data_IF_558449318300
#
_entry.id   IF_558449318300
#
_cell.length_a   1.000
_cell.length_b   1.000
_cell.length_c   1.000
_cell.angle_alpha   90.00
_cell.angle_beta   90.00
_cell.angle_gamma   90.00
#
_symmetry.space_group_name_H-M   'P 1'
#
loop_
_entity.id
_entity.type
_entity.pdbx_description
1 polymer ?
#
# COMPACT_ATOMS: atom_id res chain seq x y z
N UNK A 1 -17.24 -14.79 -2.08
CA UNK A 1 -18.14 -15.72 -2.02
C UNK A 1 -19.10 -15.21 -0.47
N UNK A 2 -18.00 -14.93 0.50
CA UNK A 2 -18.44 -15.19 2.01
C UNK A 2 -19.55 -13.91 2.14
N UNK A 3 -19.18 -12.81 1.86
CA UNK A 3 -19.73 -11.74 1.98
C UNK A 3 -21.35 -11.85 1.28
N UNK A 4 -20.76 -12.15 -0.27
CA UNK A 4 -22.57 -12.59 -1.11
C UNK A 4 -23.66 -13.60 -0.01
N UNK A 5 -22.79 -14.38 0.65
CA UNK A 5 -23.79 -15.50 1.13
C UNK A 5 -24.26 -14.67 2.36
N UNK A 6 -23.65 -13.89 3.13
CA UNK A 6 -24.05 -12.90 4.48
C UNK A 6 -25.52 -12.26 3.49
N UNK A 7 -24.84 -11.50 2.36
CA UNK A 7 -25.75 -10.67 1.83
C UNK A 7 -27.10 -11.11 1.21
N UNK A 8 -27.25 -12.79 0.78
CA UNK A 8 -28.30 -13.03 0.37
C UNK A 8 -28.86 -13.77 2.09
N UNK A 9 -28.39 -13.61 2.98
CA UNK A 9 -29.27 -14.37 4.25
C UNK A 9 -29.65 -13.19 4.70
N UNK A 10 -30.17 -12.06 3.97
CA UNK A 10 -30.76 -10.47 4.60
C UNK A 10 -30.15 -10.11 5.68
N UNK A 11 -28.92 -10.14 6.03
CA UNK A 11 -27.85 -9.89 6.97
C UNK A 11 -27.22 -8.51 7.26
N UNK A 12 -28.12 -7.51 7.49
CA UNK A 12 -27.79 -5.52 7.35
C UNK A 12 -26.07 -5.71 7.02
N UNK A 13 -26.07 -4.76 6.10
CA UNK A 13 -24.70 -4.70 5.55
C UNK A 13 -24.68 -3.40 5.07
N UNK A 14 -23.40 -2.47 5.25
CA UNK A 14 -23.33 -0.82 4.75
C UNK A 14 -22.30 -1.24 3.85
N UNK A 15 -22.39 0.03 2.79
CA UNK A 15 -20.77 0.14 2.38
C UNK A 15 -20.07 1.48 3.48
N UNK A 16 -19.04 1.14 3.20
CA UNK A 16 -17.30 1.47 3.85
C UNK A 16 -17.05 2.02 2.79
N UNK A 17 -16.51 3.15 3.07
CA UNK A 17 -15.20 3.36 1.83
C UNK A 17 -13.79 3.15 2.41
N UNK A 18 -12.80 2.60 1.64
CA UNK A 18 -11.80 2.37 1.68
C UNK A 18 -11.05 2.68 0.04
N UNK A 19 -9.47 2.29 0.37
CA UNK A 19 -8.53 3.16 -0.78
C UNK A 19 -7.79 2.21 -1.32
N UNK A 20 -7.35 2.60 -2.88
CA UNK A 20 -7.18 2.03 -3.80
C UNK A 20 -5.64 2.81 -4.31
N UNK A 21 -4.91 1.84 -4.90
CA UNK A 21 -3.54 2.22 -5.35
C UNK A 21 -3.06 1.39 -6.21
N UNK A 22 -1.65 2.00 -6.36
CA UNK A 22 -0.53 1.24 -6.50
C UNK A 22 0.76 0.74 -5.94
N UNK A 23 1.72 -0.21 -6.30
CA UNK A 23 3.00 -0.70 -5.58
C UNK A 23 3.62 0.75 -6.42
N UNK A 24 4.51 1.04 -5.57
CA UNK A 24 5.64 1.74 -6.34
C UNK A 24 7.31 1.06 -5.36
N UNK A 25 7.91 1.04 -6.67
CA UNK A 25 9.51 0.61 -5.64
C UNK A 25 10.12 1.67 -6.47
N UNK A 26 11.47 2.04 -5.72
CA UNK A 26 12.24 2.36 -5.72
C UNK A 26 14.16 1.53 -5.46
N UNK A 27 14.58 1.63 -5.65
CA UNK A 27 16.08 1.14 -5.16
C UNK A 27 16.25 1.62 -3.64
N UNK A 28 16.73 0.61 -2.63
CA UNK A 28 16.59 1.05 -1.33
C UNK A 28 17.47 1.78 -1.39
N UNK A 29 18.65 1.69 -2.11
CA UNK A 29 20.05 2.81 -1.74
C UNK A 29 19.37 4.38 -2.22
N UNK A 30 18.74 4.59 -2.99
CA UNK A 30 17.84 5.70 -2.82
C UNK A 30 17.07 6.08 -1.44
N UNK A 31 16.37 5.29 -1.28
CA UNK A 31 15.74 6.13 -0.08
C UNK A 31 16.79 5.89 0.84
N UNK A 32 17.60 5.17 1.42
CA UNK A 32 18.74 5.44 2.28
C UNK A 32 19.63 6.99 2.13
N UNK A 33 19.77 6.96 1.11
CA UNK A 33 20.71 8.03 0.58
C UNK A 33 19.25 9.64 0.89
N UNK A 34 18.26 9.29 0.98
CA UNK A 34 16.96 10.49 0.71
C UNK A 34 16.56 10.47 2.55
N UNK A 35 16.90 9.56 3.15
CA UNK A 35 16.34 9.50 4.52
C UNK A 35 17.87 9.92 5.22
N UNK A 36 18.61 9.20 5.30
CA UNK A 36 19.85 8.78 6.65
C UNK A 36 21.36 10.07 5.74
N UNK A 37 21.15 10.27 4.11
CA UNK A 37 22.15 11.01 3.70
C UNK A 37 23.33 10.14 2.99
N UNK A 38 23.23 8.85 3.34
CA UNK A 38 23.97 7.53 3.30
C UNK A 38 23.20 6.20 2.74
N UNK A 39 24.18 5.54 2.05
CA UNK A 39 23.49 4.39 1.53
C UNK A 39 23.72 3.29 2.21
N UNK A 40 24.65 3.01 3.04
CA UNK A 40 25.32 1.85 4.42
C UNK A 40 24.60 1.53 5.40
N UNK A 41 24.67 0.45 5.66
CA UNK A 41 23.31 -0.61 6.47
C UNK A 41 23.58 -0.19 7.92
N UNK A 42 23.77 1.27 8.27
CA UNK A 42 24.42 1.42 10.00
C UNK A 42 22.58 1.21 10.55
N UNK A 43 22.00 1.53 10.07
CA UNK A 43 20.59 1.82 10.50
C UNK A 43 19.45 1.06 10.65
N UNK A 44 20.00 -0.05 9.32
CA UNK A 44 18.52 -0.61 8.62
C UNK A 44 18.48 -0.24 7.47
N UNK A 45 17.19 -0.85 6.79
CA UNK A 45 16.37 -0.26 5.42
C UNK A 45 15.87 1.37 6.03
N UNK A 46 15.85 2.47 5.41
CA UNK A 46 15.37 3.32 5.56
C UNK A 46 14.05 3.34 4.80
N UNK A 47 12.71 3.89 5.84
CA UNK A 47 11.19 3.92 5.72
C UNK A 47 11.45 4.95 5.23
N UNK A 48 9.70 5.22 4.56
CA UNK A 48 9.14 6.80 4.76
C UNK A 48 7.60 6.32 4.84
N UNK A 49 7.19 7.65 4.47
CA UNK A 49 5.14 8.16 5.20
C UNK A 49 5.43 9.44 4.70
N UNK A 50 4.39 9.67 3.21
CA UNK A 50 4.19 10.22 2.59
C UNK A 50 2.49 10.63 2.58
N UNK A 51 2.14 12.06 2.92
CA UNK A 51 0.85 12.13 2.47
C UNK A 51 0.83 13.55 1.53
N UNK A 52 -0.12 13.81 0.30
CA UNK A 52 -0.40 14.47 -0.22
C UNK A 52 -1.96 15.18 -0.37
N UNK A 53 -2.34 16.02 -0.45
CA UNK A 53 -3.66 16.17 -1.63
C UNK A 53 -3.92 17.04 -2.62
N UNK A 54 -4.31 16.64 -3.38
CA UNK A 54 -4.41 17.24 -4.91
C UNK A 54 -5.03 18.11 -4.64
N UNK A 55 -4.98 19.10 -6.20
CA UNK A 55 -5.91 20.37 -6.16
C UNK A 55 -7.04 19.47 -6.39
N UNK A 56 -7.92 18.17 -6.96
CA UNK A 56 -9.28 18.21 -6.84
C UNK A 56 -9.50 17.51 -5.48
N UNK A 57 -8.92 17.64 -4.95
CA UNK A 57 -9.34 17.30 -2.85
C UNK A 57 -9.23 15.89 -2.88
N UNK A 58 -8.64 15.17 -3.46
CA UNK A 58 -8.43 13.64 -3.35
C UNK A 58 -6.88 13.56 -2.25
N UNK A 59 -7.11 13.01 -1.13
CA UNK A 59 -6.21 12.40 -0.37
C UNK A 59 -5.44 11.24 -0.97
N UNK A 60 -4.25 11.38 -1.26
CA UNK A 60 -2.76 10.48 -1.80
C UNK A 60 -1.59 10.60 -0.48
N UNK A 61 -1.25 9.15 -0.02
CA UNK A 61 -0.96 8.78 0.92
C UNK A 61 0.09 7.22 0.86
N UNK A 62 1.04 7.17 1.33
CA UNK A 62 1.72 5.66 1.07
C UNK A 62 1.34 5.11 2.55
N UNK A 63 1.20 3.54 1.93
CA UNK A 63 1.05 2.55 2.98
C UNK A 63 1.41 1.00 2.94
N UNK A 64 1.55 0.17 4.09
CA UNK A 64 2.43 -0.86 3.95
C UNK A 64 3.58 -0.80 3.60
N UNK A 65 4.36 0.40 3.49
CA UNK A 65 5.77 0.92 2.99
C UNK A 65 6.62 -0.44 3.65
N UNK A 66 7.30 -0.99 2.85
CA UNK A 66 8.59 -2.14 3.10
C UNK A 66 9.87 -2.13 2.58
N UNK A 67 10.67 -1.49 3.79
CA UNK A 67 11.83 -1.40 3.31
C UNK A 67 12.52 -2.86 2.74
N UNK A 68 13.81 -2.66 2.04
CA UNK A 68 14.25 -3.73 1.08
C UNK A 68 13.36 -5.29 0.83
N UNK A 69 11.99 -4.55 0.79
CA UNK A 69 10.50 -5.96 0.33
C UNK A 69 11.26 -6.49 -0.60
N UNK A 70 9.89 -6.84 -1.54
CA UNK A 70 9.56 -7.11 -2.87
C UNK A 70 7.85 -7.19 -2.83
N UNK A 71 7.30 -6.58 -4.24
CA UNK A 71 5.92 -6.70 -4.80
C UNK A 71 5.28 -8.59 -4.74
N UNK A 72 4.53 -8.87 -3.83
CA UNK A 72 3.91 -9.84 -3.81
C UNK A 72 2.41 -9.81 -4.54
N UNK A 73 1.80 -10.83 -5.72
CA UNK A 73 1.04 -11.41 -6.51
C UNK A 73 0.04 -11.63 -4.76
N UNK A 74 -1.19 -10.72 -4.74
CA UNK A 74 -2.19 -11.16 -3.20
C UNK A 74 -3.54 -11.99 -4.22
N UNK A 75 -3.53 -11.50 -5.17
CA UNK A 75 -5.23 -12.04 -5.85
C UNK A 75 -5.80 -13.37 -5.27
N UNK A 76 -6.63 -13.45 -4.57
CA UNK A 76 -6.99 -14.83 -4.09
C UNK A 76 -8.34 -15.35 -5.15
N UNK A 77 -8.52 -14.79 -6.22
CA UNK A 77 -9.78 -15.01 -7.24
C UNK A 77 -8.94 -15.03 -8.52
N UNK A 78 -9.50 -16.33 -9.21
CA UNK A 78 -8.71 -16.99 -10.33
C UNK A 78 -8.65 -15.82 -11.54
N UNK A 79 -7.51 -15.98 -12.48
CA UNK A 79 -8.08 -14.98 -13.81
C UNK A 79 -7.50 -13.56 -13.33
N UNK A 80 -7.66 -12.81 -12.43
CA UNK A 80 -7.17 -11.67 -11.63
C UNK A 80 -5.48 -11.50 -11.00
N UNK A 81 -4.97 -10.57 -11.74
CA UNK A 81 -3.84 -10.64 -11.28
C UNK A 81 -3.09 -9.36 -10.89
#
# INVERSE_FOLDING_TARGET
DTFEMIFNKGINMEQKPFAIGVRVEHPQEKINKSQYGFSYNRLGAASYKLTYKTDNGRGVYSFCMCPGGFVVNAASEKEHA
#
